data_IF_300622272108
#
_entry.id   IF_300622272108
#
_cell.length_a   1.000
_cell.length_b   1.000
_cell.length_c   1.000
_cell.angle_alpha   90.00
_cell.angle_beta   90.00
_cell.angle_gamma   90.00
#
_symmetry.space_group_name_H-M   'P 1'
#
loop_
_entity.id
_entity.type
_entity.pdbx_description
1 polymer ?
#
# COMPACT_ATOMS: atom_id res chain seq x y z
N UNK A 1 -2.92 9.41 -22.72
CA UNK A 1 -3.56 8.81 -21.29
C UNK A 1 -2.40 7.36 -21.76
N UNK A 2 -1.92 7.39 -21.10
CA UNK A 2 -0.62 6.03 -21.18
C UNK A 2 -1.48 4.95 -21.66
N UNK A 3 -1.66 3.90 -22.79
CA UNK A 3 -1.81 2.94 -23.03
C UNK A 3 -1.20 1.63 -22.55
N UNK A 4 -1.54 1.22 -21.68
CA UNK A 4 -0.78 0.31 -20.55
C UNK A 4 -1.36 -1.50 -20.74
N UNK A 5 -0.57 -2.42 -21.25
CA UNK A 5 -0.94 -3.40 -20.63
C UNK A 5 -2.24 -3.70 -19.56
N UNK A 6 -3.36 -4.64 -20.09
CA UNK A 6 -4.33 -4.76 -19.12
C UNK A 6 -3.72 -5.25 -18.20
N UNK A 7 -4.20 -5.46 -16.61
CA UNK A 7 -4.15 -6.40 -15.91
C UNK A 7 -5.00 -7.55 -15.68
N UNK A 8 -4.50 -8.82 -15.54
CA UNK A 8 -5.38 -9.75 -15.75
C UNK A 8 -6.64 -9.87 -15.50
N UNK A 9 -7.73 -10.22 -16.03
CA UNK A 9 -8.92 -10.35 -15.14
C UNK A 9 -9.44 -11.49 -15.07
N UNK A 10 -10.10 -11.71 -13.91
CA UNK A 10 -10.78 -12.97 -13.47
C UNK A 10 -12.59 -12.47 -13.08
N UNK A 11 -12.83 -13.45 -13.16
CA UNK A 11 -14.86 -13.50 -12.47
C UNK A 11 -15.24 -14.96 -11.68
N UNK A 12 -16.24 -14.60 -10.64
CA UNK A 12 -16.32 -16.30 -9.56
C UNK A 12 -15.28 -16.62 -9.19
N UNK A 13 -14.32 -16.27 -8.95
CA UNK A 13 -13.01 -16.88 -7.86
C UNK A 13 -13.82 -17.30 -6.63
N UNK A 14 -13.24 -18.75 -6.65
CA UNK A 14 -13.44 -18.71 -5.10
C UNK A 14 -12.34 -18.82 -4.63
N UNK A 15 -12.94 -18.94 -2.84
CA UNK A 15 -11.33 -18.81 -1.81
C UNK A 15 -10.21 -19.77 -2.10
N UNK A 16 -10.58 -21.15 -2.40
CA UNK A 16 -9.95 -21.70 -2.48
C UNK A 16 -8.82 -21.29 -3.71
N UNK A 17 -9.47 -20.83 -4.95
CA UNK A 17 -8.33 -20.45 -6.04
C UNK A 17 -7.25 -19.37 -5.83
N UNK A 18 -8.59 -18.67 -5.41
CA UNK A 18 -7.57 -17.46 -4.52
C UNK A 18 -6.37 -17.65 -3.88
N UNK A 19 -6.77 -18.51 -2.57
CA UNK A 19 -5.54 -18.99 -1.50
C UNK A 19 -4.50 -19.44 -2.13
N UNK A 20 -4.26 -20.33 -3.30
CA UNK A 20 -3.69 -21.98 -3.74
C UNK A 20 -3.29 -21.27 -4.96
N UNK A 21 -3.91 -20.24 -5.62
CA UNK A 21 -3.47 -20.20 -7.01
C UNK A 21 -3.16 -18.84 -7.30
N UNK A 22 -3.91 -17.90 -6.94
CA UNK A 22 -3.81 -16.38 -7.19
C UNK A 22 -2.16 -15.78 -6.64
N UNK A 23 -2.90 -16.21 -5.14
CA UNK A 23 -1.59 -15.49 -3.97
C UNK A 23 -0.42 -15.95 -4.42
N UNK A 24 -0.09 -17.35 -4.44
CA UNK A 24 1.29 -17.46 -4.56
C UNK A 24 1.65 -17.27 -6.06
N UNK A 25 1.02 -16.87 -7.24
CA UNK A 25 1.54 -16.48 -8.10
C UNK A 25 2.37 -15.24 -7.99
N UNK A 26 2.17 -14.49 -7.13
CA UNK A 26 2.69 -13.02 -7.07
C UNK A 26 2.39 -11.84 -8.22
N UNK A 27 1.52 -11.92 -8.93
CA UNK A 27 0.84 -10.64 -10.11
C UNK A 27 -0.54 -10.56 -10.05
N UNK A 28 -0.87 -9.29 -10.22
CA UNK A 28 -1.80 -8.71 -9.89
C UNK A 28 -2.51 -9.36 -10.77
N UNK A 29 -3.96 -9.63 -10.12
CA UNK A 29 -5.47 -9.33 -10.67
C UNK A 29 -6.23 -8.95 -10.70
N UNK A 30 -7.05 -8.29 -11.45
CA UNK A 30 -8.94 -7.75 -11.52
C UNK A 30 -9.53 -8.99 -11.10
N UNK A 31 -10.49 -8.76 -10.13
CA UNK A 31 -11.29 -9.51 -9.99
C UNK A 31 -12.83 -8.51 -10.00
N UNK A 32 -13.66 -9.50 -10.76
CA UNK A 32 -14.36 -8.73 -11.90
C UNK A 32 -15.36 -9.11 -11.38
N UNK A 33 -16.68 -8.20 -10.00
CA UNK A 33 -17.82 -7.99 -9.36
C UNK A 33 -17.51 -9.35 -8.18
N UNK A 34 -16.48 -9.32 -7.59
CA UNK A 34 -16.29 -9.45 -6.39
C UNK A 34 -16.83 -9.24 -5.00
N UNK A 35 -17.69 -8.24 -5.28
CA UNK A 35 -18.10 -7.17 -4.10
C UNK A 35 -19.52 -6.98 -4.24
N UNK A 36 -19.92 -6.77 -4.93
CA UNK A 36 -20.98 -6.56 -6.22
C UNK A 36 -22.23 -6.98 -4.71
N UNK A 37 -22.10 -7.60 -3.90
CA UNK A 37 -23.48 -7.83 -3.29
C UNK A 37 -23.28 -7.02 -2.11
N UNK A 38 -22.60 -6.58 -2.00
CA UNK A 38 -22.20 -5.37 -0.32
C UNK A 38 -23.30 -4.04 -0.71
N UNK A 39 -24.18 -3.92 0.21
CA UNK A 39 -24.88 -3.17 0.47
C UNK A 39 -24.27 -1.95 0.30
N UNK A 40 -22.62 -1.64 0.72
CA UNK A 40 -22.02 -0.25 0.38
C UNK A 40 -21.73 -0.11 -1.56
N UNK A 41 -21.57 -1.29 -1.88
CA UNK A 41 -21.55 -1.00 -3.46
C UNK A 41 -22.97 -0.86 -3.79
N UNK A 42 -24.29 -1.51 -3.00
CA UNK A 42 -25.41 -0.56 -3.55
C UNK A 42 -26.02 0.95 -3.57
N UNK A 43 -25.28 1.14 -2.65
CA UNK A 43 -25.03 2.69 -2.42
C UNK A 43 -24.76 3.08 -3.25
N UNK A 44 -23.49 2.93 -3.37
CA UNK A 44 -22.33 3.68 -3.90
C UNK A 44 -22.72 3.84 -5.93
N UNK A 45 -23.36 2.43 -6.62
CA UNK A 45 -24.45 2.53 -7.56
C UNK A 45 -25.38 3.41 -7.51
N UNK A 46 -26.22 3.74 -6.22
CA UNK A 46 -27.65 4.76 -6.54
C UNK A 46 -27.03 5.89 -6.54
N UNK A 47 -26.03 6.68 -6.09
CA UNK A 47 -25.37 7.96 -5.76
C UNK A 47 -24.56 8.21 -4.84
N UNK A 48 -23.50 9.29 -5.15
CA UNK A 48 -23.00 10.02 -3.80
C UNK A 48 -23.68 10.05 -2.88
N UNK A 49 -24.72 11.05 -2.99
CA UNK A 49 -25.33 11.10 -1.41
C UNK A 49 -25.81 9.72 -0.89
N UNK A 50 -26.34 8.82 -1.82
CA UNK A 50 -26.74 7.50 -0.93
C UNK A 50 -25.72 6.79 -0.57
N UNK A 51 -24.32 6.84 -0.86
CA UNK A 51 -23.25 6.25 -0.25
C UNK A 51 -22.40 7.50 1.32
N UNK A 52 -22.64 8.21 0.57
CA UNK A 52 -22.79 9.30 2.42
C UNK A 52 -22.63 9.07 3.34
N UNK A 53 -24.46 9.24 2.82
CA UNK A 53 -25.48 8.55 3.94
C UNK A 53 -25.37 7.11 4.61
N UNK A 54 -24.97 6.13 3.30
CA UNK A 54 -24.44 5.00 4.28
C UNK A 54 -23.39 4.55 4.95
N UNK A 55 -22.29 5.66 4.64
CA UNK A 55 -21.42 5.78 5.87
C UNK A 55 -21.34 6.51 7.30
N UNK A 56 -22.58 8.15 6.89
CA UNK A 56 -22.78 8.21 8.30
C UNK A 56 -23.78 7.67 9.08
N UNK A 57 -24.55 6.28 8.85
CA UNK A 57 -25.15 5.71 9.47
C UNK A 57 -24.29 4.22 10.25
N UNK A 58 -23.70 4.23 10.02
CA UNK A 58 -22.08 3.32 10.20
C UNK A 58 -20.63 4.28 11.12
N UNK A 59 -21.05 5.47 11.08
CA UNK A 59 -19.84 6.32 11.66
C UNK A 59 -20.63 6.59 13.49
N UNK A 60 -19.21 6.06 13.92
CA UNK A 60 -19.39 6.42 15.80
C UNK A 60 -19.10 7.40 15.81
N UNK A 61 -18.58 8.34 15.36
CA UNK A 61 -18.14 9.70 15.62
C UNK A 61 -16.78 10.14 15.89
N UNK A 62 -15.90 8.74 15.78
CA UNK A 62 -14.47 9.08 15.97
C UNK A 62 -13.84 10.05 15.05
N UNK A 63 -12.81 10.82 15.21
CA UNK A 63 -12.28 11.71 14.58
C UNK A 63 -11.31 10.73 13.31
N UNK A 64 -10.98 11.09 12.48
CA UNK A 64 -9.77 10.47 11.15
C UNK A 64 -8.82 11.68 10.71
N UNK A 65 -7.74 11.41 10.47
CA UNK A 65 -6.59 11.77 9.77
C UNK A 65 -7.27 12.44 8.22
N UNK A 66 -7.53 13.46 8.06
CA UNK A 66 -8.19 14.45 6.92
C UNK A 66 -6.98 14.90 6.27
N UNK A 67 -6.36 14.58 4.65
CA UNK A 67 -5.48 15.40 4.06
C UNK A 67 -6.06 16.54 3.04
N UNK A 68 -6.24 17.48 3.06
CA UNK A 68 -6.59 18.64 2.28
C UNK A 68 -5.79 19.30 1.89
N UNK A 69 -5.63 19.75 0.24
CA UNK A 69 -4.88 20.26 -0.73
C UNK A 69 -5.87 21.27 -1.32
N UNK A 70 -4.93 22.36 -1.38
CA UNK A 70 -5.62 23.35 -2.30
C UNK A 70 -6.02 23.32 -3.20
N UNK A 71 -6.87 23.95 -4.23
CA UNK A 71 -7.31 23.65 -5.72
C UNK A 71 -6.36 23.68 -6.78
N UNK A 72 -5.06 24.54 -6.27
CA UNK A 72 -3.89 24.52 -7.10
C UNK A 72 -3.20 23.12 -7.71
N UNK A 73 -3.02 21.98 -5.98
CA UNK A 73 -2.94 20.99 -6.53
C UNK A 73 -3.75 19.70 -7.55
N UNK A 74 -5.00 20.01 -7.58
CA UNK A 74 -5.17 19.91 -8.59
C UNK A 74 -5.19 18.27 -8.54
N UNK A 75 -5.67 18.11 -7.13
CA UNK A 75 -6.06 16.30 -6.62
C UNK A 75 -4.58 15.56 -6.09
N UNK A 76 -3.26 16.18 -6.52
CA UNK A 76 -2.45 15.38 -6.47
C UNK A 76 -1.67 15.72 -5.43
N UNK A 77 -1.59 14.59 -4.17
CA UNK A 77 -1.42 14.47 -2.81
C UNK A 77 0.45 14.65 -3.38
N UNK A 78 1.26 15.49 -2.87
CA UNK A 78 3.12 14.98 -3.15
C UNK A 78 3.77 16.03 -2.05
N UNK A 79 4.92 16.05 -2.22
CA UNK A 79 6.09 17.16 -1.77
C UNK A 79 5.45 18.37 -2.35
N UNK A 80 6.01 19.09 -1.57
CA UNK A 80 6.23 20.40 -1.89
C UNK A 80 7.49 21.03 -2.41
N UNK A 81 8.10 21.98 -3.33
CA UNK A 81 9.16 21.83 -4.17
C UNK A 81 10.62 21.49 -4.05
N UNK A 82 10.59 21.73 -2.42
CA UNK A 82 12.31 21.79 -1.74
C UNK A 82 12.03 20.29 -1.20
N UNK A 83 10.84 19.11 -1.33
CA UNK A 83 10.61 18.08 -0.32
C UNK A 83 11.06 18.49 1.18
N UNK A 84 10.91 19.21 1.40
CA UNK A 84 10.80 19.36 2.97
C UNK A 84 9.51 19.66 3.78
N UNK A 85 8.34 19.89 2.77
CA UNK A 85 7.22 19.51 3.42
C UNK A 85 6.52 18.96 2.08
N UNK A 86 5.28 19.20 2.44
CA UNK A 86 3.90 18.72 1.81
C UNK A 86 3.57 19.69 1.03
N UNK A 87 2.54 19.50 -0.14
CA UNK A 87 1.72 20.66 -1.12
C UNK A 87 0.13 20.58 -0.18
N UNK A 88 -0.14 19.52 0.88
CA UNK A 88 -1.44 19.87 1.78
C UNK A 88 -0.97 19.71 3.02
N UNK A 89 -2.60 20.17 3.83
CA UNK A 89 -2.60 19.99 5.46
C UNK A 89 -2.98 18.88 5.35
N UNK A 90 -2.76 18.36 7.11
CA UNK A 90 -3.32 16.91 7.58
C UNK A 90 -4.43 17.75 9.10
N UNK A 91 -5.57 17.53 8.98
CA UNK A 91 -6.57 17.91 10.11
C UNK A 91 -7.16 16.76 10.54
N UNK A 92 -7.96 16.95 11.40
CA UNK A 92 -8.42 15.52 12.18
C UNK A 92 -10.13 15.90 11.85
N UNK A 93 -10.37 15.12 11.07
CA UNK A 93 -12.08 15.72 11.18
C UNK A 93 -12.98 14.76 11.42
N UNK A 94 -14.42 15.15 11.78
CA UNK A 94 -15.33 13.77 11.69
C UNK A 94 -15.78 13.04 10.41
N UNK A 95 -15.83 12.50 10.09
CA UNK A 95 -16.44 11.43 9.06
C UNK A 95 -17.26 12.14 8.45
N UNK A 96 -18.52 12.57 9.45
CA UNK A 96 -19.42 13.25 8.74
C UNK A 96 -19.30 14.72 8.19
N UNK A 97 -18.23 14.85 9.04
CA UNK A 97 -17.82 16.53 8.35
C UNK A 97 -17.59 16.48 7.28
N UNK A 98 -16.37 15.66 7.16
CA UNK A 98 -15.68 15.32 5.99
C UNK A 98 -16.94 15.06 4.70
N UNK A 99 -17.85 14.11 5.10
CA UNK A 99 -18.72 13.91 3.70
C UNK A 99 -19.41 15.01 3.48
N UNK A 100 -19.84 15.93 4.76
CA UNK A 100 -20.44 17.19 3.96
C UNK A 100 -19.74 18.19 3.15
N UNK A 101 -18.95 18.01 3.59
CA UNK A 101 -17.51 19.12 1.86
C UNK A 101 -17.73 18.20 1.55
N UNK A 102 -17.16 17.18 1.12
CA UNK A 102 -17.51 16.42 0.01
C UNK A 102 -18.47 16.36 -0.93
N UNK A 103 -19.88 16.42 -0.47
CA UNK A 103 -20.54 16.48 -1.11
C UNK A 103 -20.87 18.20 -1.65
N UNK A 104 -20.94 19.35 -0.90
CA UNK A 104 -20.91 20.70 -1.38
C UNK A 104 -19.92 21.32 -2.35
N UNK A 105 -18.77 19.78 -2.42
CA UNK A 105 -17.80 19.76 -3.82
C UNK A 105 -18.05 19.49 -5.07
N UNK A 106 -19.07 18.52 -4.84
CA UNK A 106 -19.59 17.15 -5.96
C UNK A 106 -19.65 17.86 -7.46
N UNK A 107 -20.11 19.27 -7.87
CA UNK A 107 -20.23 20.51 -9.33
C UNK A 107 -19.17 21.24 -8.95
N UNK A 108 -18.08 21.64 -7.71
CA UNK A 108 -17.07 22.40 -8.07
C UNK A 108 -15.83 22.27 -8.87
N UNK A 109 -15.54 22.59 -10.19
CA UNK A 109 -14.46 22.13 -10.85
C UNK A 109 -13.55 22.58 -9.99
N UNK A 110 -13.16 23.65 -9.38
CA UNK A 110 -12.15 24.18 -8.57
C UNK A 110 -12.36 23.66 -6.94
N UNK A 111 -12.57 22.64 -6.89
CA UNK A 111 -12.87 21.96 -5.88
C UNK A 111 -11.29 21.89 -5.01
N UNK A 112 -11.29 22.39 -3.48
CA UNK A 112 -10.21 21.62 -3.13
C UNK A 112 -10.17 19.98 -2.79
N UNK A 113 -8.80 19.36 -3.07
CA UNK A 113 -9.04 18.08 -2.55
C UNK A 113 -9.28 17.57 -1.21
N UNK A 114 -9.88 16.20 -1.21
CA UNK A 114 -9.94 16.09 0.31
C UNK A 114 -9.74 14.66 0.57
N UNK A 115 -9.08 13.82 0.84
CA UNK A 115 -8.42 12.61 1.17
C UNK A 115 -8.54 12.07 2.52
N UNK A 116 -9.68 11.07 2.71
CA UNK A 116 -9.70 10.52 4.06
C UNK A 116 -9.03 8.72 3.64
N UNK A 117 -8.34 9.01 4.42
CA UNK A 117 -6.92 7.47 3.86
C UNK A 117 -7.24 6.54 5.32
N UNK A 118 -7.54 5.40 5.30
CA UNK A 118 -6.82 4.49 6.18
C UNK A 118 -7.68 4.64 7.26
N UNK A 119 -9.36 4.68 6.90
CA UNK A 119 -10.42 4.41 8.17
C UNK A 119 -10.18 2.98 8.59
N UNK A 120 -9.73 2.37 9.44
CA UNK A 120 -10.17 0.97 10.43
C UNK A 120 -11.60 0.66 10.53
N UNK A 121 -12.02 -0.22 10.26
CA UNK A 121 -13.86 -0.12 10.01
C UNK A 121 -14.05 -0.48 11.67
N UNK A 122 -13.35 -1.33 12.86
CA UNK A 122 -13.54 -1.39 14.10
C UNK A 122 -13.37 -0.42 14.47
N UNK A 123 -12.76 0.70 14.55
CA UNK A 123 -12.84 2.00 15.10
C UNK A 123 -13.54 3.21 14.90
N UNK A 124 -14.48 2.67 13.47
CA UNK A 124 -14.91 4.41 12.98
C UNK A 124 -16.38 3.68 12.45
N UNK A 125 -16.32 2.50 12.16
CA UNK A 125 -17.56 2.11 11.19
C UNK A 125 -17.80 0.33 11.96
N UNK A 126 -17.85 0.14 13.07
CA UNK A 126 -18.31 -1.56 13.53
C UNK A 126 -19.18 -2.31 13.05
N UNK A 127 -20.30 -1.73 12.23
CA UNK A 127 -20.93 -2.41 11.94
C UNK A 127 -20.74 -2.94 10.42
N UNK A 128 -19.89 -2.26 9.67
CA UNK A 128 -19.29 -2.07 8.06
C UNK A 128 -19.17 -3.68 7.65
N UNK A 129 -17.95 -4.10 8.85
CA UNK A 129 -17.92 -5.91 8.09
C UNK A 129 -19.06 -6.54 8.36
N UNK A 130 -19.98 -6.78 9.13
CA UNK A 130 -21.25 -7.54 9.13
C UNK A 130 -21.69 -7.81 8.16
N UNK A 131 -21.74 -6.85 7.24
CA UNK A 131 -22.94 -6.30 5.70
C UNK A 131 -22.14 -6.35 4.68
N UNK A 132 -20.54 -6.04 5.16
CA UNK A 132 -19.65 -6.29 3.15
C UNK A 132 -18.69 -7.17 4.22
N UNK A 133 -18.95 -8.43 3.92
CA UNK A 133 -17.76 -9.28 3.80
C UNK A 133 -17.10 -10.23 2.75
N UNK A 134 -15.82 -10.26 2.86
CA UNK A 134 -14.81 -10.53 1.85
C UNK A 134 -14.52 -12.11 2.04
N UNK A 135 -15.35 -13.20 1.58
CA UNK A 135 -15.34 -14.08 2.08
C UNK A 135 -13.88 -14.82 1.00
N UNK A 136 -13.08 -14.50 -0.20
CA UNK A 136 -11.59 -14.64 -0.32
C UNK A 136 -10.51 -14.42 0.51
N UNK A 137 -10.87 -13.37 2.23
CA UNK A 137 -9.89 -13.53 2.73
C UNK A 137 -10.35 -13.49 4.31
N UNK A 138 -8.93 -14.19 5.32
CA UNK A 138 -9.15 -14.56 6.66
C UNK A 138 -9.96 -13.45 7.14
N UNK A 139 -11.33 -13.89 8.28
CA UNK A 139 -12.27 -12.81 8.93
C UNK A 139 -11.36 -12.22 9.56
N UNK A 140 -9.80 -12.37 10.31
CA UNK A 140 -9.00 -11.46 11.30
C UNK A 140 -8.75 -10.25 10.82
N UNK A 141 -9.00 -10.46 8.98
CA UNK A 141 -7.81 -8.84 8.25
C UNK A 141 -9.37 -7.95 8.67
N UNK A 142 -8.81 -6.70 8.98
CA UNK A 142 -9.26 -5.71 9.21
C UNK A 142 -9.70 -4.95 7.96
N UNK A 143 -10.92 -4.41 7.28
CA UNK A 143 -10.70 -3.63 6.37
C UNK A 143 -10.79 -2.10 6.47
N UNK A 144 -10.26 -1.26 5.56
CA UNK A 144 -9.87 -0.07 6.06
C UNK A 144 -10.94 0.80 4.52
N UNK A 145 -11.64 1.62 5.40
CA UNK A 145 -12.38 2.85 4.32
C UNK A 145 -11.30 3.97 3.56
N UNK A 146 -11.52 4.18 2.43
CA UNK A 146 -10.85 5.56 2.15
C UNK A 146 -12.13 6.33 1.12
N UNK A 147 -12.07 7.57 1.56
CA UNK A 147 -13.02 8.30 0.62
C UNK A 147 -12.21 9.60 0.07
N UNK A 148 -12.81 10.07 -0.95
CA UNK A 148 -12.20 11.23 -1.59
C UNK A 148 -13.33 11.73 -2.88
N UNK A 149 -12.36 13.37 -2.91
CA UNK A 149 -13.15 13.67 -4.39
C UNK A 149 -12.51 12.93 -5.69
N UNK A 150 -11.95 13.67 -6.44
CA UNK A 150 -11.28 13.22 -7.76
C UNK A 150 -9.51 13.56 -6.97
N UNK A 151 -8.96 12.58 -6.83
CA UNK A 151 -7.84 12.75 -6.51
C UNK A 151 -6.57 11.57 -7.24
N UNK A 152 -5.00 11.97 -7.08
CA UNK A 152 -3.98 11.24 -7.24
C UNK A 152 -3.40 11.07 -6.41
N UNK A 153 -3.32 9.25 -6.14
CA UNK A 153 -2.39 8.73 -5.38
C UNK A 153 -1.25 8.49 -5.73
N UNK A 154 0.18 8.82 -5.60
CA UNK A 154 1.57 8.72 -6.07
C UNK A 154 1.80 7.68 -6.13
N UNK A 155 2.24 7.06 -7.12
CA UNK A 155 3.12 5.75 -7.27
C UNK A 155 3.88 5.65 -5.69
N UNK A 156 3.95 4.37 -5.10
CA UNK A 156 4.06 3.91 -4.18
C UNK A 156 4.11 2.20 -4.11
N UNK A 157 4.61 1.88 -2.60
CA UNK A 157 4.23 0.34 -2.71
C UNK A 157 3.28 0.35 -0.98
N UNK A 158 3.05 -0.91 -1.03
CA UNK A 158 3.13 -1.28 0.38
C UNK A 158 3.84 -2.50 0.80
N UNK A 159 4.02 -2.60 1.84
CA UNK A 159 4.70 -3.62 2.80
C UNK A 159 4.02 -4.66 3.20
N UNK A 160 3.06 -5.06 2.51
CA UNK A 160 1.94 -6.21 2.47
C UNK A 160 1.28 -6.47 0.79
N UNK A 161 0.40 -7.62 1.36
CA UNK A 161 -0.19 -8.33 0.14
C UNK A 161 -1.97 -7.17 0.39
N UNK A 162 -2.41 -6.39 -0.97
CA UNK A 162 -3.69 -5.95 -0.87
C UNK A 162 -4.56 -6.14 -1.43
N UNK A 163 -5.81 -5.95 -0.73
CA UNK A 163 -7.12 -5.99 -1.88
C UNK A 163 -8.00 -4.86 -1.87
N UNK A 164 -7.81 -4.25 -2.92
CA UNK A 164 -8.45 -3.18 -3.24
C UNK A 164 -9.84 -3.64 -3.55
N UNK A 165 -11.02 -2.64 -3.37
CA UNK A 165 -12.53 -3.16 -3.25
C UNK A 165 -12.49 -2.17 -3.87
N UNK A 166 -13.34 -1.39 -5.22
CA UNK A 166 -14.13 -0.13 -5.32
C UNK A 166 -15.60 -0.39 -4.89
N UNK A 167 -15.74 0.65 -4.41
CA UNK A 167 -17.09 0.60 -3.53
C UNK A 167 -18.02 1.79 -4.04
N UNK A 168 -17.62 2.87 -4.66
CA UNK A 168 -17.98 4.01 -5.21
C UNK A 168 -17.11 4.88 -6.13
N UNK A 169 -17.87 5.44 -7.19
CA UNK A 169 -16.59 6.22 -8.50
C UNK A 169 -15.84 5.08 -8.98
N UNK A 170 -15.49 5.80 -10.04
CA UNK A 170 -14.81 4.73 -10.29
C UNK A 170 -13.11 5.29 -10.52
N UNK A 171 -11.83 4.19 -10.30
CA UNK A 171 -10.64 4.17 -9.94
C UNK A 171 -9.39 3.37 -11.00
N UNK A 172 -9.23 4.27 -12.00
CA UNK A 172 -7.86 3.70 -12.27
C UNK A 172 -6.52 3.13 -11.71
N UNK A 173 -5.97 2.12 -11.77
CA UNK A 173 -4.62 1.35 -11.20
C UNK A 173 -3.23 1.80 -12.09
N UNK A 174 -2.84 2.16 -11.65
CA UNK A 174 -1.46 1.61 -13.13
C UNK A 174 -0.02 1.17 -11.81
N UNK A 175 -0.10 -0.28 -12.37
CA UNK A 175 1.55 -0.86 -11.37
C UNK A 175 2.36 -1.31 -12.29
N UNK A 176 3.45 -1.47 -11.01
CA UNK A 176 4.85 -1.67 -11.80
C UNK A 176 5.40 -2.56 -10.78
N UNK A 177 5.75 -3.91 -11.29
CA UNK A 177 6.48 -5.10 -10.87
C UNK A 177 7.79 -4.03 -9.62
N UNK A 178 8.18 -4.84 -8.80
CA UNK A 178 9.00 -4.56 -7.66
C UNK A 178 10.67 -4.16 -7.95
N UNK A 179 10.81 -5.03 -8.93
CA UNK A 179 11.69 -4.54 -9.40
C UNK A 179 12.21 -3.58 -10.45
N UNK A 180 11.51 -2.56 -10.83
CA UNK A 180 11.54 -1.51 -11.27
C UNK A 180 11.55 -0.01 -10.23
N UNK A 181 11.73 -0.89 -8.82
CA UNK A 181 12.17 -0.05 -8.11
C UNK A 181 13.24 1.19 -8.42
N UNK A 182 14.63 0.54 -8.74
CA UNK A 182 15.96 1.56 -9.50
C UNK A 182 14.74 2.60 -10.61
N UNK A 183 13.70 2.35 -11.43
CA UNK A 183 13.67 3.11 -12.62
C UNK A 183 12.66 3.85 -12.27
N UNK A 184 11.69 3.72 -10.66
CA UNK A 184 10.70 4.43 -10.32
C UNK A 184 11.27 5.72 -9.61
N UNK A 185 12.70 6.20 -9.57
CA UNK A 185 13.12 7.14 -8.40
C UNK A 185 12.48 7.48 -7.44
N UNK A 186 12.91 6.49 -6.41
CA UNK A 186 12.10 6.46 -4.79
C UNK A 186 12.60 8.09 -4.19
N UNK A 187 11.71 8.56 -3.67
CA UNK A 187 12.09 9.43 -2.97
C UNK A 187 13.00 9.55 -1.46
N UNK A 188 12.70 10.10 -0.33
CA UNK A 188 13.04 9.81 0.95
C UNK A 188 12.00 8.84 1.20
N UNK A 189 13.02 7.79 2.34
CA UNK A 189 12.45 6.74 2.47
C UNK A 189 12.09 6.71 4.68
N UNK A 190 12.72 7.65 5.09
CA UNK A 190 12.42 8.32 6.36
C UNK A 190 11.31 9.32 6.34
N UNK A 191 10.88 10.36 5.35
CA UNK A 191 9.53 11.51 5.22
C UNK A 191 9.11 10.80 3.99
N UNK A 192 8.14 10.46 4.57
CA UNK A 192 6.90 10.07 3.63
C UNK A 192 5.43 10.31 3.82
N UNK A 193 5.02 10.43 2.47
CA UNK A 193 3.20 11.08 2.61
C UNK A 193 2.34 10.52 3.62
N UNK A 194 2.19 9.26 3.68
CA UNK A 194 1.48 8.23 4.28
C UNK A 194 2.39 6.77 4.75
N UNK A 195 3.22 7.18 5.37
CA UNK A 195 3.97 5.35 5.47
C UNK A 195 5.58 4.93 5.28
N UNK A 196 5.10 5.18 3.26
CA UNK A 196 5.68 4.61 2.83
C UNK A 196 6.22 5.46 1.67
N UNK A 197 7.61 4.99 1.08
CA UNK A 197 8.04 6.00 0.26
C UNK A 197 7.07 5.76 -1.22
N UNK A 198 7.16 7.01 -1.78
CA UNK A 198 6.89 7.20 -2.81
C UNK A 198 7.60 7.28 -4.43
N UNK A 199 7.32 7.45 -4.98
CA UNK A 199 8.24 7.50 -6.89
C UNK A 199 8.19 9.18 -6.74
N UNK A 200 8.99 9.98 -7.30
CA UNK A 200 9.20 11.22 -7.00
C UNK A 200 8.62 11.76 -8.77
N UNK A 201 8.39 10.73 -9.56
CA UNK A 201 8.12 10.94 -11.10
C UNK A 201 6.77 10.88 -10.78
N UNK A 202 5.94 12.25 -11.69
CA UNK A 202 4.82 12.20 -11.72
C UNK A 202 4.37 11.30 -13.14
N UNK A 203 3.31 10.19 -12.88
CA UNK A 203 3.19 9.52 -14.34
C UNK A 203 2.54 10.38 -15.30
N UNK A 204 1.42 11.45 -14.96
CA UNK A 204 0.64 11.88 -16.02
C UNK A 204 1.60 13.24 -17.19
N UNK A 205 3.00 13.27 -16.01
CA UNK A 205 4.13 14.32 -16.37
C UNK A 205 4.87 13.78 -16.33
N UNK A 206 5.89 13.12 -16.93
CA UNK A 206 7.31 12.55 -16.36
C UNK A 206 8.03 13.45 -17.27
N UNK A 207 9.20 14.36 -16.16
CA UNK A 207 10.34 14.70 -16.72
C UNK A 207 10.67 13.87 -17.01
N UNK A 208 11.59 12.91 -18.27
CA UNK A 208 12.23 12.41 -18.97
C UNK A 208 14.07 12.63 -19.10
N UNK A 209 14.56 13.86 -18.64
CA UNK A 209 15.43 15.03 -18.36
C UNK A 209 15.78 14.69 -17.48
N UNK A 210 15.07 14.85 -16.65
CA UNK A 210 15.54 14.31 -14.90
C UNK A 210 15.57 13.09 -14.66
N UNK A 211 14.79 11.91 -15.29
CA UNK A 211 14.41 10.72 -14.53
C UNK A 211 14.41 9.77 -15.74
N UNK A 212 15.44 9.78 -16.65
CA UNK A 212 15.71 8.73 -17.84
C UNK A 212 14.92 7.72 -17.62
N UNK A 213 15.53 6.71 -16.77
CA UNK A 213 14.92 5.60 -16.35
C UNK A 213 13.88 5.42 -16.08
N UNK A 214 13.19 6.06 -15.80
CA UNK A 214 11.39 5.95 -16.07
C UNK A 214 10.69 5.66 -16.96
N UNK A 215 11.40 5.65 -18.45
CA UNK A 215 11.09 4.91 -19.78
C UNK A 215 10.70 3.09 -19.64
N UNK A 216 11.98 2.85 -18.99
CA UNK A 216 11.55 1.28 -18.67
C UNK A 216 10.59 0.94 -17.22
N UNK A 217 10.71 1.80 -16.60
CA UNK A 217 9.48 1.31 -15.65
C UNK A 217 7.92 1.52 -16.52
N UNK A 218 8.09 2.47 -17.57
CA UNK A 218 6.50 2.42 -17.87
C UNK A 218 6.48 1.33 -19.05
N UNK A 219 7.39 1.31 -19.44
CA UNK A 219 7.34 -0.11 -20.55
C UNK A 219 7.14 -1.37 -19.80
N UNK A 220 7.44 -1.49 -18.36
CA UNK A 220 6.77 -2.80 -17.54
C UNK A 220 5.13 -2.44 -17.06
N UNK A 221 4.87 -1.65 -17.15
CA UNK A 221 3.44 -0.96 -16.60
C UNK A 221 2.28 -1.89 -16.78
N UNK A 222 1.29 -2.07 -15.89
CA UNK A 222 0.31 -2.20 -16.49
C UNK A 222 -0.91 -1.61 -15.85
N UNK A 223 -2.24 -1.88 -16.26
CA UNK A 223 -2.70 -0.94 -15.87
C UNK A 223 -4.72 -1.51 -15.96
N UNK A 224 -5.61 -1.30 -14.58
CA UNK A 224 -6.99 -1.38 -15.15
C UNK A 224 -7.54 0.09 -14.65
N UNK A 225 -8.64 -0.12 -15.45
CA UNK A 225 -9.87 0.60 -14.93
C UNK A 225 -10.86 -0.28 -13.80
N UNK A 226 -11.07 0.11 -12.84
CA UNK A 226 -11.84 -0.54 -11.99
C UNK A 226 -13.29 0.33 -11.81
N UNK A 227 -14.59 -0.10 -11.58
CA UNK A 227 -15.94 0.25 -11.49
C UNK A 227 -16.64 -0.25 -9.66
N UNK A 228 -17.53 0.71 -9.08
CA UNK A 228 -17.88 0.30 -8.17
C UNK A 228 -18.36 -1.67 -8.20
N UNK A 229 -17.81 -2.24 -6.99
CA UNK A 229 -18.28 -4.16 -7.16
C UNK A 229 -16.71 -5.07 -7.73
N UNK A 230 -15.43 -4.07 -8.00
CA UNK A 230 -14.69 -4.77 -8.78
C UNK A 230 -13.49 -4.92 -7.46
N UNK A 231 -12.53 -5.97 -6.92
CA UNK A 231 -11.44 -5.99 -6.80
C UNK A 231 -10.47 -6.19 -7.39
N UNK A 232 -9.16 -5.54 -6.75
CA UNK A 232 -7.86 -5.51 -7.22
C UNK A 232 -6.82 -5.96 -6.12
N UNK A 233 -6.55 -7.78 -6.47
CA UNK A 233 -5.40 -7.77 -5.85
C UNK A 233 -4.18 -6.91 -6.02
N UNK A 234 -3.34 -7.13 -5.63
CA UNK A 234 -1.96 -6.16 -5.36
C UNK A 234 -0.76 -7.11 -4.45
N UNK A 235 -0.09 -7.96 -5.18
CA UNK A 235 0.83 -8.55 -4.47
C UNK A 235 1.82 -7.69 -3.64
N UNK A 236 2.22 -8.15 -2.68
CA UNK A 236 3.26 -8.01 -2.07
C UNK A 236 4.67 -6.80 -2.69
N UNK A 237 4.77 -5.85 -2.09
CA UNK A 237 5.73 -4.39 -2.53
C UNK A 237 5.34 -4.36 -4.31
N UNK A 238 4.68 -4.62 -4.66
CA UNK A 238 3.77 -3.78 -6.04
C UNK A 238 3.49 -2.74 -5.57
N UNK A 239 4.37 -1.63 -6.73
CA UNK A 239 3.95 -0.31 -7.04
C UNK A 239 2.76 -0.06 -7.53
N UNK A 240 2.06 0.73 -7.21
CA UNK A 240 0.72 1.26 -7.86
C UNK A 240 0.39 2.90 -7.26
N UNK A 241 0.02 3.02 -8.92
CA UNK A 241 -0.39 4.82 -8.66
C UNK A 241 -2.14 4.57 -9.20
N UNK A 242 -2.22 5.55 -7.95
CA UNK A 242 -4.53 5.32 -8.39
C UNK A 242 -4.81 6.09 -8.56
N UNK A 243 -5.79 6.43 -9.47
CA UNK A 243 -6.15 7.60 -9.73
C UNK A 243 -7.82 7.73 -9.78
N UNK A 244 -8.44 8.36 -8.73
CA UNK A 244 -9.89 8.75 -8.68
C UNK A 244 -10.80 9.61 -10.05
N UNK A 245 -11.52 8.78 -10.37
CA UNK A 245 -11.81 9.45 -11.43
C UNK A 245 -13.27 10.31 -11.37
N UNK A 246 -13.98 9.83 -10.41
CA UNK A 246 -15.21 10.58 -9.97
C UNK A 246 -15.16 11.74 -8.92
N UNK A 247 -16.15 12.90 -9.15
CA UNK A 247 -16.12 13.60 -7.86
C UNK A 247 -16.21 13.44 -6.31
N UNK A 248 -16.73 11.87 -6.41
CA UNK A 248 -17.02 11.11 -5.11
C UNK A 248 -16.56 9.46 -5.74
N UNK A 249 -15.72 9.29 -4.59
CA UNK A 249 -14.48 7.65 -4.25
C UNK A 249 -15.17 7.24 -3.42
N UNK A 250 -14.96 6.19 -3.16
CA UNK A 250 -14.96 5.02 -1.57
C UNK A 250 -14.23 4.02 -2.12
N UNK A 251 -13.17 3.58 -1.49
CA UNK A 251 -12.75 2.45 -1.68
C UNK A 251 -12.47 1.83 -0.21
N UNK A 252 -12.61 0.33 -0.27
CA UNK A 252 -11.69 -0.67 0.73
C UNK A 252 -11.15 -1.47 0.64
N UNK A 253 -10.14 -1.37 1.33
CA UNK A 253 -8.86 -2.14 1.20
C UNK A 253 -8.20 -2.98 2.22
N UNK A 254 -8.04 -4.11 2.40
CA UNK A 254 -7.34 -5.57 3.18
C UNK A 254 -5.98 -5.53 3.25
N UNK A 255 -4.87 -5.16 3.67
CA UNK A 255 -3.62 -5.85 3.82
C UNK A 255 -4.09 -6.37 5.09
N UNK A 256 -2.65 -7.62 4.29
CA UNK A 256 -2.15 -8.48 4.86
C UNK A 256 -1.21 -9.34 4.87
N UNK A 257 -0.40 -9.71 5.58
CA UNK A 257 1.32 -10.21 5.27
C UNK A 257 1.20 -11.77 5.57
N UNK A 258 2.11 -12.74 5.03
CA UNK A 258 1.94 -14.55 5.73
C UNK A 258 2.89 -14.64 6.53
N UNK A 259 4.16 -13.55 6.82
CA UNK A 259 4.94 -13.38 7.80
C UNK A 259 4.47 -13.39 8.89
N UNK A 260 4.72 -14.19 10.13
CA UNK A 260 4.11 -13.92 11.37
C UNK A 260 4.58 -12.49 12.31
N UNK A 261 3.73 -11.60 12.59
CA UNK A 261 4.35 -10.54 13.41
C UNK A 261 5.62 -10.58 14.03
N UNK A 262 6.04 -11.71 14.80
CA UNK A 262 6.67 -11.77 15.89
C UNK A 262 8.43 -11.33 15.20
N UNK A 263 8.74 -12.25 13.65
CA UNK A 263 9.99 -12.06 12.90
C UNK A 263 10.19 -10.53 13.07
N UNK A 264 9.29 -9.38 12.79
CA UNK A 264 10.09 -7.82 12.70
C UNK A 264 9.56 -7.52 10.81
N UNK A 265 9.75 -6.68 11.14
CA UNK A 265 9.53 -6.09 9.58
C UNK A 265 11.17 -6.09 9.28
N UNK A 266 11.19 -6.36 7.19
CA UNK A 266 12.54 -6.36 6.66
C UNK A 266 12.87 -5.24 6.16
N UNK A 267 12.07 -4.08 6.66
CA UNK A 267 12.41 -2.76 6.36
C UNK A 267 13.55 -2.63 7.62
N UNK A 268 13.53 -2.78 9.16
CA UNK A 268 14.30 -2.81 9.95
C UNK A 268 15.85 -3.25 9.66
N UNK A 269 15.64 -4.05 9.11
CA UNK A 269 16.78 -5.03 8.82
C UNK A 269 17.50 -3.86 7.32
N UNK A 270 17.11 -3.25 6.61
CA UNK A 270 17.62 -2.31 5.89
C UNK A 270 17.89 -1.04 6.09
N UNK A 271 17.21 -0.49 7.37
CA UNK A 271 17.80 0.56 7.97
C UNK A 271 18.91 0.32 8.63
N UNK A 272 19.32 -0.99 9.37
CA UNK A 272 20.68 -1.48 10.44
C UNK A 272 21.86 -1.64 8.80
N UNK A 273 21.38 -2.08 7.92
CA UNK A 273 22.23 -2.24 6.36
C UNK A 273 22.65 -1.18 5.78
N UNK A 274 21.48 0.25 5.93
CA UNK A 274 22.07 1.31 5.46
C UNK A 274 23.10 2.00 6.37
N UNK A 275 22.70 2.09 7.93
CA UNK A 275 23.72 2.42 8.81
C UNK A 275 25.08 1.72 8.73
N UNK A 276 24.81 0.60 8.73
CA UNK A 276 26.25 -0.84 8.90
C UNK A 276 27.09 -0.79 7.78
N UNK A 277 26.08 -1.09 6.73
CA UNK A 277 27.00 -1.40 5.38
C UNK A 277 27.22 -0.66 3.93
N UNK A 278 26.30 0.54 4.10
CA UNK A 278 26.41 1.53 2.78
C UNK A 278 27.48 2.12 2.84
N UNK A 279 28.59 2.55 4.08
CA UNK A 279 29.56 3.70 3.77
C UNK A 279 31.07 3.01 3.91
N UNK A 280 30.81 1.68 3.71
CA UNK A 280 32.42 0.72 3.73
C UNK A 280 32.57 0.87 2.58
N UNK A 281 33.79 0.44 2.43
CA UNK A 281 34.75 0.07 0.91
C UNK A 281 33.99 -0.64 0.07
N UNK A 282 34.07 -0.65 -1.37
CA UNK A 282 33.45 -1.44 -2.05
C UNK A 282 34.18 -2.90 -1.93
N UNK A 283 35.32 -3.12 -1.67
CA UNK A 283 35.70 -4.82 -1.33
C UNK A 283 35.30 -4.99 -0.22
N UNK A 284 35.26 -4.26 0.69
CA UNK A 284 34.15 -4.46 1.78
C UNK A 284 32.66 -4.90 1.95
N UNK A 285 32.02 -3.39 1.10
CA UNK A 285 30.55 -3.79 1.02
C UNK A 285 30.39 -5.56 -0.25
N UNK A 286 31.12 -5.61 -1.34
CA UNK A 286 31.17 -6.93 -1.35
C UNK A 286 31.05 -8.33 -1.06
N UNK A 287 32.18 -8.09 0.49
CA UNK A 287 32.32 -9.40 1.42
C UNK A 287 30.75 -9.33 2.42
N UNK A 288 30.74 -8.26 2.47
CA UNK A 288 29.06 -8.56 3.07
C UNK A 288 27.85 -8.93 2.42
N UNK A 289 27.66 -8.43 1.36
CA UNK A 289 26.73 -8.89 0.26
C UNK A 289 26.75 -10.67 0.09
N UNK A 290 28.19 -11.04 -0.50
CA UNK A 290 27.97 -12.54 0.04
C UNK A 290 27.52 -13.21 1.24
N UNK A 291 28.24 -12.31 2.59
CA UNK A 291 27.09 -12.38 3.90
C UNK A 291 25.94 -12.82 3.82
N UNK A 292 25.18 -11.71 3.22
CA UNK A 292 23.74 -11.44 2.89
C UNK A 292 23.22 -12.53 2.03
N UNK A 293 23.75 -13.06 0.79
CA UNK A 293 23.39 -13.96 0.01
C UNK A 293 23.23 -15.65 0.87
N UNK A 294 24.52 -16.09 1.74
CA UNK A 294 24.89 -16.98 1.85
C UNK A 294 23.71 -16.97 2.93
N UNK A 295 23.48 -15.99 4.18
CA UNK A 295 22.86 -16.30 5.83
C UNK A 295 21.16 -15.98 5.29
N UNK A 296 21.17 -14.74 4.61
CA UNK A 296 19.58 -14.21 4.57
C UNK A 296 19.09 -14.72 3.29
N UNK A 297 19.88 -14.63 2.70
CA UNK A 297 18.98 -15.23 0.94
C UNK A 297 18.85 -16.61 0.62
N UNK A 298 20.03 -17.46 1.26
CA UNK A 298 19.91 -18.49 1.31
C UNK A 298 20.26 -18.79 -0.25
N UNK A 299 20.58 -18.37 -0.71
CA UNK A 299 21.18 -18.96 -2.52
C UNK A 299 21.73 -19.80 -2.60
N UNK A 300 22.39 -20.22 -1.54
CA UNK A 300 23.79 -21.76 -2.10
C UNK A 300 22.68 -22.80 -1.26
N UNK A 301 21.62 -22.53 -0.97
CA UNK A 301 20.64 -23.44 0.25
C UNK A 301 21.02 -23.31 1.71
N UNK A 302 20.61 -24.05 2.53
CA UNK A 302 20.60 -24.08 3.87
C UNK A 302 22.17 -23.58 4.80
N UNK A 303 22.66 -23.00 4.94
CA UNK A 303 23.95 -22.40 5.77
C UNK A 303 24.39 -22.90 6.55
N UNK A 304 23.50 -23.44 7.39
CA UNK A 304 23.70 -24.55 8.50
C UNK A 304 23.60 -26.23 8.26
N UNK A 305 23.02 -26.67 7.03
CA UNK A 305 22.73 -27.93 6.77
C UNK A 305 23.35 -28.55 7.56
N UNK A 306 25.14 -28.85 7.71
CA UNK A 306 25.89 -29.01 8.13
C UNK A 306 25.82 -29.43 9.77
N UNK A 307 25.13 -28.96 10.43
CA UNK A 307 24.86 -28.78 12.28
C UNK A 307 24.11 -29.19 12.36
N UNK A 308 24.41 -29.79 13.40
CA UNK A 308 22.95 -30.49 14.56
C UNK A 308 21.96 -29.55 14.91
N UNK A 309 20.77 -29.73 15.08
CA UNK A 309 19.45 -28.83 15.37
C UNK A 309 20.40 -28.52 16.75
N UNK A 310 20.74 -28.48 17.55
CA UNK A 310 21.75 -28.05 18.95
C UNK A 310 22.39 -27.25 18.24
N UNK A 311 23.52 -26.90 17.07
CA UNK A 311 24.40 -26.65 16.90
C UNK A 311 23.76 -25.03 16.36
N UNK A 312 22.94 -24.95 15.68
CA UNK A 312 22.28 -23.92 14.68
C UNK A 312 22.40 -22.61 15.70
N UNK A 313 21.69 -22.78 16.86
CA UNK A 313 21.61 -21.33 17.24
C UNK A 313 20.62 -20.46 17.09
N UNK A 314 21.05 -19.25 16.53
CA UNK A 314 20.51 -18.17 15.89
C UNK A 314 20.02 -18.43 14.38
N UNK A 315 20.84 -19.53 14.06
CA UNK A 315 20.33 -19.69 12.78
C UNK A 315 19.30 -21.15 12.24
N UNK A 316 18.64 -21.71 13.88
CA UNK A 316 17.53 -22.51 13.64
C UNK A 316 16.53 -22.11 13.31
N UNK A 317 15.42 -23.19 12.77
CA UNK A 317 14.09 -22.77 12.81
C UNK A 317 13.43 -21.64 13.60
N UNK A 318 13.22 -20.67 12.16
CA UNK A 318 12.00 -19.18 13.26
C UNK A 318 11.61 -19.75 14.63
N UNK A 319 11.16 -19.05 15.52
CA UNK A 319 10.26 -19.17 16.38
C UNK A 319 9.86 -17.95 17.35
N UNK A 320 9.53 -17.58 17.60
CA UNK A 320 9.02 -16.64 18.82
C UNK A 320 10.22 -16.51 19.88
N UNK A 321 10.86 -17.33 20.40
CA UNK A 321 11.81 -17.37 21.01
C UNK A 321 13.12 -17.00 20.58
N UNK A 322 13.98 -17.72 19.49
CA UNK A 322 14.52 -17.06 18.68
C UNK A 322 14.76 -15.88 18.08
N UNK A 323 13.32 -15.27 17.47
CA UNK A 323 13.16 -14.23 17.41
C UNK A 323 13.32 -13.38 18.91
N UNK A 324 12.90 -13.25 19.65
CA UNK A 324 13.33 -12.53 21.10
C UNK A 324 14.85 -12.56 21.49
N UNK A 325 15.53 -13.41 21.08
CA UNK A 325 16.91 -13.91 21.76
C UNK A 325 17.45 -12.77 20.29
N UNK A 326 17.16 -12.84 19.29
CA UNK A 326 17.67 -11.89 18.04
C UNK A 326 17.64 -10.67 18.33
N UNK A 327 16.77 -10.48 18.72
CA UNK A 327 16.22 -9.12 18.83
C UNK A 327 16.86 -8.38 20.67
N UNK A 328 16.78 -8.94 21.55
CA UNK A 328 17.50 -8.50 22.88
C UNK A 328 19.24 -8.31 22.50
N UNK A 329 20.19 -9.08 21.72
CA UNK A 329 20.95 -9.01 20.74
C UNK A 329 21.11 -7.73 19.98
N UNK A 330 19.99 -7.39 19.29
CA UNK A 330 20.90 -6.20 18.47
C UNK A 330 20.47 -5.24 19.06
N UNK A 331 19.34 -4.98 19.96
CA UNK A 331 18.61 -3.68 21.52
C UNK A 331 20.36 -3.78 22.19
N UNK A 332 20.69 -4.64 22.57
CA UNK A 332 22.27 -4.62 23.65
C UNK A 332 23.80 -3.91 22.70
N UNK A 333 23.87 -4.44 21.04
CA UNK A 333 24.94 -4.05 20.67
C UNK A 333 24.83 -2.70 20.06
N UNK A 334 23.34 -2.31 19.46
CA UNK A 334 22.83 -1.03 19.15
C UNK A 334 23.76 0.45 20.29
N UNK A 335 22.53 -0.33 21.90
CA UNK A 335 23.18 0.68 23.09
C UNK A 335 24.52 0.83 23.10
N UNK A 336 25.51 -0.11 22.73
CA UNK A 336 26.92 0.10 23.09
C UNK A 336 27.70 0.94 21.91
N UNK A 337 26.90 1.31 20.83
CA UNK A 337 27.42 2.13 19.88
C UNK A 337 27.59 3.76 20.28
N UNK A 338 27.12 3.82 21.46
CA UNK A 338 26.90 5.14 21.52
C UNK A 338 27.87 5.81 22.74
N UNK A 339 28.96 5.16 22.44
CA UNK A 339 29.69 5.66 23.38
C UNK A 339 31.24 6.17 22.73
#
# INVERSE_FOLDING_TARGET
MNDFPPIRELRGVSPARFRDEIVPAQEPVVLRGAVDEWPAVRAGHESPHAMANYLRGLDNGTPTDTMIGAPAIGGHFFYNDDLTGYNFERRPLRIAEALDRLMQLLDRPDAESIYVGSVPTPSNFPAFTRDNTMPLLDPGIVPRVWFCNRVTVQTHYDISSNMACVVAGRRRFTLFPPEQMVNLYVGPVEFTLAGQPISLVKLENPDFERYPRYHEALQAAQAADLEPGDALFIPYMWWHHVQSRDHFNVLVNYWWEETPQWQGSPFEALLHGILSVKNLSPRKRAIWQNMFQHYVFQQNGDPVAHLTQRQRGIQGDPNPRLAEIIRQQLIHVMSRGRR
#
